data_IF_285904349269
#
_entry.id   IF_285904349269
#
_cell.length_a   1.000
_cell.length_b   1.000
_cell.length_c   1.000
_cell.angle_alpha   90.00
_cell.angle_beta   90.00
_cell.angle_gamma   90.00
#
_symmetry.space_group_name_H-M   'P 1'
#
loop_
_entity.id
_entity.type
_entity.pdbx_description
1 polymer ?
#
# COMPACT_ATOMS: atom_id res chain seq x y z
N UNK A 1 -2.96 -3.94 9.05
CA UNK A 1 -1.67 -3.51 8.65
C UNK A 1 -1.09 -4.79 7.53
N UNK A 2 -1.44 -5.02 6.19
CA UNK A 2 -0.27 -5.70 5.53
C UNK A 2 0.78 -6.06 5.86
N UNK A 3 1.13 -7.40 6.07
CA UNK A 3 2.30 -7.88 6.58
C UNK A 3 2.97 -7.90 5.49
N UNK A 4 3.63 -7.72 4.74
CA UNK A 4 4.87 -7.41 3.36
C UNK A 4 6.15 -7.92 3.93
N UNK A 5 6.76 -8.32 3.11
CA UNK A 5 8.26 -8.85 3.30
C UNK A 5 8.95 -8.26 2.07
N UNK A 6 10.04 -7.98 2.31
CA UNK A 6 10.73 -7.26 0.94
C UNK A 6 11.92 -9.34 1.32
N UNK A 7 11.96 -9.87 0.00
CA UNK A 7 12.65 -11.19 -1.07
C UNK A 7 13.47 -11.12 -1.57
N UNK A 8 14.97 -10.65 -1.37
CA UNK A 8 15.89 -10.69 -2.63
C UNK A 8 16.13 -11.73 -3.24
N UNK A 9 16.94 -11.41 -4.40
CA UNK A 9 17.00 -13.23 -4.97
C UNK A 9 18.08 -13.18 -6.05
N UNK A 10 18.78 -13.93 -6.13
CA UNK A 10 20.42 -13.82 -6.35
C UNK A 10 20.51 -12.98 -7.36
N UNK A 11 19.60 -13.11 -8.65
CA UNK A 11 19.43 -12.04 -9.71
C UNK A 11 18.14 -12.14 -9.90
N UNK A 12 18.10 -10.59 -11.39
CA UNK A 12 17.01 -10.59 -11.68
C UNK A 12 15.67 -11.03 -12.46
N UNK A 13 16.19 -12.28 -13.26
CA UNK A 13 15.50 -13.31 -13.86
C UNK A 13 15.06 -14.26 -12.97
N UNK A 14 15.42 -14.46 -11.71
CA UNK A 14 15.21 -15.93 -11.10
C UNK A 14 13.96 -14.77 -10.28
N UNK A 15 13.96 -13.60 -9.90
CA UNK A 15 12.96 -12.61 -9.19
C UNK A 15 11.27 -12.83 -9.93
N UNK A 16 11.84 -12.08 -11.68
CA UNK A 16 10.86 -12.04 -12.08
C UNK A 16 10.17 -13.48 -12.71
N UNK A 17 10.56 -14.64 -12.61
CA UNK A 17 10.39 -15.99 -12.98
C UNK A 17 9.68 -16.34 -11.49
N UNK A 18 10.08 -16.03 -10.13
CA UNK A 18 9.24 -16.07 -8.97
C UNK A 18 8.03 -15.33 -9.06
N UNK A 19 8.00 -14.00 -9.13
CA UNK A 19 6.58 -13.23 -9.66
C UNK A 19 5.75 -13.52 -10.24
N UNK A 20 6.27 -14.27 -11.65
CA UNK A 20 5.54 -15.08 -12.51
C UNK A 20 4.53 -16.27 -12.32
N UNK A 21 5.26 -17.05 -11.26
CA UNK A 21 4.91 -18.30 -10.73
C UNK A 21 3.82 -17.97 -9.97
N UNK A 22 4.00 -17.35 -8.58
CA UNK A 22 3.29 -16.75 -8.12
C UNK A 22 1.69 -16.16 -8.45
N UNK A 23 2.23 -15.43 -9.77
CA UNK A 23 0.77 -14.63 -9.69
C UNK A 23 -0.07 -15.71 -10.63
N UNK A 24 0.52 -16.64 -11.52
CA UNK A 24 -0.20 -17.77 -12.02
C UNK A 24 -0.59 -18.82 -11.37
N UNK A 25 -0.24 -19.32 -10.59
CA UNK A 25 -0.46 -19.99 -9.74
C UNK A 25 -0.18 -20.11 -8.19
N UNK A 26 -1.58 -20.79 -7.38
CA UNK A 26 -1.46 -20.56 -5.89
C UNK A 26 -0.46 -20.46 -5.66
N UNK A 27 0.18 -20.10 -4.84
CA UNK A 27 1.48 -20.07 -3.69
C UNK A 27 0.94 -19.80 -2.49
N UNK A 28 0.91 -20.95 -1.28
CA UNK A 28 0.73 -21.16 0.02
C UNK A 28 1.74 -20.55 0.97
N UNK A 29 1.67 -19.65 2.01
CA UNK A 29 2.80 -20.06 3.10
C UNK A 29 2.49 -20.02 4.07
N UNK A 30 2.31 -21.49 4.67
CA UNK A 30 1.80 -22.06 5.87
C UNK A 30 1.03 -22.89 5.45
N UNK A 31 0.29 -23.40 6.51
CA UNK A 31 -1.44 -24.14 6.73
C UNK A 31 -2.57 -23.47 6.64
N UNK A 32 -2.55 -22.43 6.40
CA UNK A 32 -4.15 -21.62 6.20
C UNK A 32 -3.89 -21.39 4.46
N UNK A 33 -4.91 -21.63 3.79
CA UNK A 33 -4.82 -21.61 1.86
C UNK A 33 -5.59 -20.30 1.61
N UNK A 34 -4.27 -19.24 1.54
CA UNK A 34 -4.12 -17.26 2.02
C UNK A 34 -2.79 -17.91 0.41
N UNK A 35 -3.18 -17.64 -0.56
CA UNK A 35 -1.99 -17.40 -1.32
C UNK A 35 -1.56 -16.29 -1.04
N UNK A 36 -0.23 -16.09 -1.36
CA UNK A 36 0.10 -15.25 -1.38
C UNK A 36 0.60 -14.33 -2.62
N UNK A 37 1.11 -12.62 -2.67
CA UNK A 37 0.83 -12.32 -4.06
C UNK A 37 2.55 -10.80 -4.20
N UNK A 38 2.85 -11.62 -4.65
CA UNK A 38 4.49 -11.50 -5.28
C UNK A 38 4.61 -9.84 -6.37
N UNK A 39 4.88 -8.96 -6.20
CA UNK A 39 5.18 -8.01 -7.16
C UNK A 39 6.67 -7.25 -6.91
N UNK A 40 7.74 -6.50 -7.96
CA UNK A 40 9.16 -6.12 -8.06
C UNK A 40 8.70 -5.31 -6.90
N UNK A 41 9.60 -5.19 -5.93
CA UNK A 41 10.16 -4.06 -5.32
C UNK A 41 10.51 -3.13 -6.15
N UNK A 42 9.73 -1.69 -5.22
CA UNK A 42 10.10 -0.45 -6.33
C UNK A 42 10.70 0.65 -4.76
N UNK A 43 11.62 1.46 -5.15
CA UNK A 43 12.29 2.41 -4.42
C UNK A 43 11.18 3.38 -3.78
N UNK A 44 10.80 2.95 -2.25
CA UNK A 44 10.39 3.64 -1.44
C UNK A 44 8.94 2.98 -0.68
N UNK A 45 8.80 1.48 -1.44
CA UNK A 45 8.20 0.22 -1.13
C UNK A 45 8.49 0.73 0.72
N UNK A 46 9.30 0.30 1.49
CA UNK A 46 9.71 0.36 2.65
C UNK A 46 10.31 1.52 3.32
N UNK A 47 9.96 1.60 4.16
CA UNK A 47 10.05 2.55 5.32
C UNK A 47 11.27 3.58 5.78
N UNK A 48 12.50 2.33 5.69
CA UNK A 48 13.66 1.88 6.18
C UNK A 48 14.84 2.94 5.44
N UNK A 49 14.42 3.60 4.22
CA UNK A 49 15.18 4.65 3.70
C UNK A 49 15.82 5.70 4.12
N UNK A 50 16.61 6.24 4.19
CA UNK A 50 16.58 7.59 4.82
C UNK A 50 15.94 8.49 3.58
N UNK A 51 15.46 9.32 4.36
CA UNK A 51 14.63 10.32 3.69
C UNK A 51 16.06 11.35 2.49
N UNK A 52 15.31 11.38 1.22
CA UNK A 52 16.08 11.98 0.39
C UNK A 52 17.13 13.23 0.61
N UNK A 53 18.10 13.42 0.71
CA UNK A 53 18.83 13.71 1.30
C UNK A 53 19.09 15.47 0.68
N UNK A 54 18.71 15.53 -0.43
CA UNK A 54 18.47 16.99 -1.15
C UNK A 54 17.18 17.77 -1.46
N UNK A 55 16.40 16.77 -0.67
CA UNK A 55 15.29 16.87 -1.05
C UNK A 55 14.63 18.15 0.51
N UNK A 56 14.83 19.38 0.18
CA UNK A 56 14.48 20.32 1.32
C UNK A 56 12.44 20.46 1.30
N UNK A 57 11.99 20.11 2.22
CA UNK A 57 10.57 20.42 2.32
C UNK A 57 10.32 21.78 3.26
N UNK A 58 9.96 22.67 2.70
CA UNK A 58 9.25 23.80 3.01
C UNK A 58 7.62 23.70 3.60
N UNK A 59 7.41 23.52 4.90
CA UNK A 59 6.03 23.79 5.64
C UNK A 59 5.70 24.91 6.01
N UNK A 60 4.40 25.63 5.32
CA UNK A 60 4.02 26.70 6.10
C UNK A 60 2.32 26.97 6.61
N UNK A 61 1.62 27.20 7.02
CA UNK A 61 0.45 27.73 7.37
C UNK A 61 -0.34 28.61 6.83
N UNK A 62 -1.33 28.33 5.81
CA UNK A 62 -1.78 29.19 4.87
C UNK A 62 -2.91 30.00 5.66
N UNK A 63 -2.59 31.57 5.68
CA UNK A 63 -3.99 32.18 6.18
C UNK A 63 -5.12 32.16 5.11
N UNK A 64 -6.14 32.82 5.93
CA UNK A 64 -7.21 33.21 4.94
C UNK A 64 -7.42 33.83 3.84
N UNK A 65 -5.75 34.87 3.92
CA UNK A 65 -5.71 36.06 3.04
C UNK A 65 -5.01 35.54 1.83
N UNK A 66 -4.83 34.57 1.93
CA UNK A 66 -3.36 33.88 1.11
C UNK A 66 -4.53 33.24 -0.10
N UNK A 67 -3.82 33.85 -1.64
CA UNK A 67 -4.41 33.13 -2.63
C UNK A 67 -4.75 31.99 -2.44
N UNK A 68 -3.62 30.72 -2.35
CA UNK A 68 -4.17 29.31 -2.61
C UNK A 68 -4.71 28.91 -1.36
N UNK A 69 -5.26 29.88 -0.49
CA UNK A 69 -6.52 28.75 0.82
C UNK A 69 -7.39 28.66 0.29
N UNK A 70 -8.37 28.82 -0.55
CA UNK A 70 -9.36 28.50 -1.10
C UNK A 70 -9.10 27.05 -1.90
N UNK A 71 -8.02 26.94 -2.77
CA UNK A 71 -7.47 25.70 -3.39
C UNK A 71 -7.06 24.85 -2.13
N UNK A 72 -6.46 24.86 -1.42
CA UNK A 72 -5.80 23.93 -0.18
C UNK A 72 -7.26 23.44 0.48
N UNK A 73 -8.14 24.47 0.73
CA UNK A 73 -9.44 23.89 1.40
C UNK A 73 -9.92 22.77 0.67
N UNK A 74 -9.77 23.12 -1.20
CA UNK A 74 -11.17 22.49 -1.43
C UNK A 74 -9.96 20.95 -2.10
N UNK A 75 -8.73 21.22 -1.73
CA UNK A 75 -8.00 19.74 -1.75
C UNK A 75 -7.82 18.99 -0.47
N UNK A 76 -7.80 19.97 0.87
CA UNK A 76 -8.22 19.50 2.23
C UNK A 76 -9.51 18.41 2.25
N UNK A 77 -10.28 18.87 1.83
CA UNK A 77 -11.82 18.44 1.57
C UNK A 77 -11.59 16.96 0.67
N UNK A 78 -11.28 17.04 -0.71
CA UNK A 78 -11.14 16.08 -1.54
C UNK A 78 -10.22 15.11 -0.60
N UNK A 79 -9.41 15.51 -0.09
CA UNK A 79 -8.18 13.44 0.44
C UNK A 79 -8.90 13.00 2.04
N UNK A 80 -9.41 13.93 2.21
CA UNK A 80 -11.21 13.66 3.66
C UNK A 80 -12.12 12.71 2.71
N UNK A 81 -11.90 13.25 1.63
CA UNK A 81 -13.66 12.35 1.60
C UNK A 81 -13.21 11.24 0.90
N UNK A 82 -11.93 11.36 -0.13
CA UNK A 82 -11.23 9.38 -0.26
C UNK A 82 -10.90 9.24 0.94
N UNK A 83 -9.91 9.70 1.49
CA UNK A 83 -9.64 8.61 3.03
C UNK A 83 -10.98 8.41 3.70
N UNK A 84 -12.15 8.61 3.63
CA UNK A 84 -13.52 8.00 3.85
C UNK A 84 -13.54 6.83 2.70
N UNK A 85 -13.93 6.64 1.58
CA UNK A 85 -13.93 5.95 0.82
C UNK A 85 -13.26 5.00 0.92
N UNK A 86 -11.87 5.40 1.27
CA UNK A 86 -11.05 4.02 1.51
C UNK A 86 -11.10 3.15 2.97
N UNK A 87 -11.47 3.87 3.51
CA UNK A 87 -11.37 3.58 4.89
C UNK A 87 -13.02 2.23 4.62
N UNK A 88 -13.81 2.93 4.23
CA UNK A 88 -15.02 1.70 3.76
C UNK A 88 -14.45 1.07 3.09
N UNK A 89 -14.17 0.72 2.13
CA UNK A 89 -13.73 -0.36 1.53
C UNK A 89 -12.89 -1.30 2.20
N UNK A 90 -11.86 -0.60 2.76
CA UNK A 90 -10.82 -1.24 3.72
C UNK A 90 -12.09 -2.27 4.65
N UNK A 91 -12.65 -1.84 5.29
CA UNK A 91 -13.59 -2.35 6.25
C UNK A 91 -14.51 -3.67 5.76
N UNK A 92 -15.19 -3.20 4.70
CA UNK A 92 -15.57 -4.22 3.55
C UNK A 92 -15.14 -5.44 3.16
N UNK A 93 -13.76 -5.13 2.69
CA UNK A 93 -12.90 -6.38 2.68
C UNK A 93 -12.48 -7.26 3.74
N UNK A 94 -12.10 -6.34 4.68
CA UNK A 94 -11.96 -6.75 6.29
C UNK A 94 -13.44 -8.03 6.38
N UNK A 95 -14.47 -7.55 6.38
CA UNK A 95 -15.64 -8.40 6.95
C UNK A 95 -15.81 -9.48 5.87
N UNK A 96 -15.46 -9.41 4.52
CA UNK A 96 -15.54 -10.95 3.70
C UNK A 96 -14.45 -11.42 4.01
N UNK A 97 -13.35 -11.45 4.10
CA UNK A 97 -12.28 -11.58 4.55
C UNK A 97 -12.24 -12.79 5.73
N UNK A 98 -12.84 -11.84 6.81
CA UNK A 98 -13.51 -12.39 8.17
C UNK A 98 -14.41 -14.03 7.49
N UNK A 99 -15.28 -13.61 6.45
CA UNK A 99 -16.51 -14.13 6.61
C UNK A 99 -16.18 -15.59 5.93
N UNK A 100 -15.11 -15.52 4.50
CA UNK A 100 -13.72 -16.65 4.00
C UNK A 100 -13.18 -17.35 4.68
N UNK A 101 -12.69 -16.41 6.13
CA UNK A 101 -11.83 -17.16 7.32
C UNK A 101 -12.63 -18.30 7.70
N UNK A 102 -14.18 -18.29 7.76
CA UNK A 102 -15.25 -19.06 8.78
C UNK A 102 -15.26 -19.98 8.11
N UNK A 103 -15.76 -19.85 6.42
CA UNK A 103 -16.17 -20.97 5.57
C UNK A 103 -15.02 -22.10 4.87
N UNK A 104 -13.69 -21.53 5.26
CA UNK A 104 -12.41 -22.54 4.95
C UNK A 104 -11.86 -22.93 6.08
N UNK A 105 -12.50 -23.11 7.66
CA UNK A 105 -11.81 -23.60 8.76
C UNK A 105 -12.59 -24.82 8.75
#
# INVERSE_FOLDING_TARGET
>A
MGRAALVEMQNADEARTIIYEIRNSPFMISSMPRPVRARPAVVGMFDDRPRKPDRTIMCYWLKSNDPDFEVATKMKRIVRNHAKEANFLLKRQLEEEEQLAIEQS
#
